data_IF_520364569888
#
_entry.id   IF_520364569888
#
_cell.length_a   1.000
_cell.length_b   1.000
_cell.length_c   1.000
_cell.angle_alpha   90.00
_cell.angle_beta   90.00
_cell.angle_gamma   90.00
#
_symmetry.space_group_name_H-M   'P 1'
#
loop_
_entity.id
_entity.type
_entity.pdbx_description
1 polymer ?
#
# COMPACT_ATOMS: atom_id res chain seq x y z
N UNK A 1 11.09 -10.99 -3.91
CA UNK A 1 9.83 -10.46 -3.32
C UNK A 1 9.06 -8.88 -4.02
N UNK A 2 8.42 -8.76 -4.67
CA UNK A 2 8.20 -7.11 -5.34
C UNK A 2 6.89 -6.92 -4.32
N UNK A 3 7.78 -5.80 -3.39
CA UNK A 3 7.27 -5.15 -2.78
C UNK A 3 6.50 -3.28 -3.67
N UNK A 4 5.50 -2.78 -3.75
CA UNK A 4 4.95 -1.32 -4.16
C UNK A 4 4.82 -0.62 -3.31
N UNK A 5 5.45 0.67 -3.19
CA UNK A 5 4.43 1.33 -2.17
C UNK A 5 4.19 2.45 -2.49
N UNK A 6 2.73 2.80 -2.57
CA UNK A 6 2.19 3.33 -3.08
C UNK A 6 1.41 4.26 -2.04
N UNK A 7 1.74 6.02 -2.37
CA UNK A 7 1.62 6.96 -1.37
C UNK A 7 0.68 7.60 -2.12
N UNK A 8 -0.72 8.26 -1.54
CA UNK A 8 -1.52 9.01 -2.10
C UNK A 8 -2.14 10.48 -1.37
N UNK A 9 -1.28 11.36 -0.97
CA UNK A 9 -0.92 12.84 -0.93
C UNK A 9 -0.48 13.57 -2.15
N UNK A 10 0.46 12.13 -3.19
CA UNK A 10 1.11 13.37 -4.28
C UNK A 10 1.37 12.18 -5.16
N UNK A 11 0.61 11.69 -6.39
CA UNK A 11 0.66 10.69 -7.48
C UNK A 11 2.10 10.41 -7.61
N UNK A 12 2.45 9.20 -6.78
CA UNK A 12 3.89 8.96 -6.39
C UNK A 12 3.59 7.46 -5.63
N UNK A 13 3.20 6.40 -6.75
CA UNK A 13 3.72 5.02 -7.02
C UNK A 13 5.26 4.68 -6.81
N UNK A 14 5.73 4.41 -5.98
CA UNK A 14 7.44 3.93 -5.42
C UNK A 14 6.73 2.56 -5.50
N UNK A 15 7.97 1.79 -6.69
CA UNK A 15 8.44 0.21 -6.64
C UNK A 15 9.31 -0.27 -5.94
N UNK A 16 9.41 -0.55 -4.72
CA UNK A 16 10.16 -0.94 -3.79
C UNK A 16 11.18 -2.49 -4.77
N UNK A 17 12.14 -2.23 -4.81
CA UNK A 17 13.42 -3.35 -5.57
C UNK A 17 12.93 -5.48 -5.12
N UNK A 18 12.73 -5.95 -5.30
CA UNK A 18 12.71 -7.22 -4.81
C UNK A 18 14.12 -7.61 -3.93
N UNK A 19 15.00 -6.89 -3.81
CA UNK A 19 16.13 -7.16 -3.19
C UNK A 19 15.99 -6.29 -1.66
N UNK A 20 14.83 -5.51 -1.33
CA UNK A 20 14.61 -5.29 -0.05
C UNK A 20 13.89 -6.29 0.94
N UNK A 21 14.97 -6.34 1.94
CA UNK A 21 13.98 -7.35 3.55
C UNK A 21 12.72 -6.11 4.01
N UNK A 22 11.94 -7.01 4.53
CA UNK A 22 11.12 -6.43 4.59
C UNK A 22 10.73 -5.31 6.07
N UNK A 23 11.98 -5.16 6.30
CA UNK A 23 12.24 -3.89 7.20
C UNK A 23 12.32 -2.11 6.55
N UNK A 24 12.86 -2.69 5.35
CA UNK A 24 12.75 -1.34 4.80
C UNK A 24 11.86 -0.81 3.89
N UNK A 25 10.78 -1.73 4.05
CA UNK A 25 9.43 -1.37 3.41
C UNK A 25 8.62 -0.71 4.44
N UNK A 26 8.32 -1.26 5.69
CA UNK A 26 8.18 -0.74 7.10
C UNK A 26 8.75 0.86 7.00
N UNK A 27 10.11 0.91 6.92
CA UNK A 27 10.97 2.17 7.31
C UNK A 27 10.15 3.35 6.37
N UNK A 28 10.11 2.83 4.84
CA UNK A 28 9.55 3.91 4.23
C UNK A 28 8.34 4.16 4.19
N UNK A 29 7.50 3.41 4.58
CA UNK A 29 5.92 3.46 5.16
C UNK A 29 5.44 4.68 6.46
N UNK A 30 6.78 4.36 7.15
CA UNK A 30 6.64 5.12 8.68
C UNK A 30 7.43 6.18 8.31
N UNK A 31 8.24 6.74 7.45
CA UNK A 31 8.51 7.85 6.58
C UNK A 31 7.51 8.74 5.85
N UNK A 32 7.01 8.16 5.20
CA UNK A 32 5.58 8.86 4.28
C UNK A 32 5.18 9.26 5.67
N UNK A 33 4.04 8.02 6.57
CA UNK A 33 3.31 8.58 7.19
C UNK A 33 3.94 9.53 8.64
N UNK A 34 5.12 9.71 9.03
CA UNK A 34 5.31 11.23 9.51
C UNK A 34 5.85 12.09 8.54
N UNK A 35 5.99 11.68 7.06
CA UNK A 35 5.79 13.00 6.53
C UNK A 35 4.53 13.80 6.33
N UNK A 36 3.49 13.50 6.83
CA UNK A 36 2.08 14.08 6.71
C UNK A 36 0.97 12.85 5.98
N UNK A 37 1.39 12.12 5.07
CA UNK A 37 0.69 11.07 4.21
C UNK A 37 -0.60 10.36 4.85
N UNK A 38 -1.73 10.78 4.36
CA UNK A 38 -2.87 10.04 5.24
C UNK A 38 -2.83 8.55 5.11
N UNK A 39 -2.52 8.28 3.61
CA UNK A 39 -2.56 6.86 3.40
C UNK A 39 -1.53 6.16 2.12
N UNK A 40 -1.00 4.95 2.74
CA UNK A 40 -0.06 4.29 2.46
C UNK A 40 -0.36 2.96 1.75
N UNK A 41 -0.12 2.33 0.87
CA UNK A 41 -0.66 1.07 0.22
C UNK A 41 0.79 0.15 -0.09
N UNK A 42 1.05 -0.90 0.39
CA UNK A 42 2.20 -1.59 0.46
C UNK A 42 1.58 -3.09 -0.43
N UNK A 43 1.75 -2.61 -1.91
CA UNK A 43 1.14 -3.85 -2.60
C UNK A 43 2.01 -5.53 -2.59
N UNK A 44 1.73 -6.21 -2.28
CA UNK A 44 2.91 -7.67 -2.03
C UNK A 44 2.23 -8.71 -3.39
N UNK A 45 3.09 -8.79 -4.63
CA UNK A 45 2.75 -9.51 -5.61
C UNK A 45 2.94 -10.65 -5.13
N UNK A 46 3.87 -11.52 -4.56
CA UNK A 46 4.14 -13.12 -4.28
C UNK A 46 2.80 -13.75 -3.60
N UNK A 47 2.11 -12.81 -2.31
CA UNK A 47 1.06 -13.40 -1.99
C UNK A 47 -0.07 -12.56 -2.12
N UNK A 48 -0.01 -11.83 -3.27
CA UNK A 48 -1.16 -11.09 -3.80
C UNK A 48 -1.96 -10.33 -2.71
N UNK A 49 -1.46 -9.45 -1.78
CA UNK A 49 -2.42 -9.32 -0.88
C UNK A 49 -1.56 -7.34 -1.36
N UNK A 50 -2.51 -6.52 -0.50
CA UNK A 50 -2.65 -4.97 -0.12
C UNK A 50 -2.43 -4.88 1.40
N UNK A 51 -1.58 -3.93 1.57
CA UNK A 51 -1.55 -3.50 3.09
C UNK A 51 -1.53 -2.30 2.71
N UNK A 52 -2.72 -1.80 3.65
CA UNK A 52 -2.97 -0.34 3.74
C UNK A 52 -2.70 0.08 4.70
N UNK A 53 -2.01 1.45 5.17
CA UNK A 53 -1.73 1.87 6.64
C UNK A 53 -2.01 3.58 6.56
N UNK A 54 -2.99 3.54 7.43
CA UNK A 54 -3.15 4.84 7.96
C UNK A 54 -2.49 5.63 9.15
N UNK A 55 -1.88 4.88 9.62
CA UNK A 55 -1.16 5.41 11.00
C UNK A 55 -0.06 4.48 11.28
N UNK A 56 0.37 4.75 12.23
CA UNK A 56 1.82 3.45 12.85
C UNK A 56 0.70 2.36 13.17
N UNK A 57 -0.36 2.44 13.56
CA UNK A 57 -1.17 1.42 14.50
C UNK A 57 -2.82 1.13 13.54
N UNK A 58 -3.12 1.77 12.78
CA UNK A 58 -4.01 1.57 11.92
C UNK A 58 -3.85 0.80 10.41
N UNK A 59 -3.49 -0.38 10.46
CA UNK A 59 -3.15 -1.65 9.73
C UNK A 59 -4.16 -2.14 9.22
N UNK A 60 -4.88 -2.57 7.89
CA UNK A 60 -5.22 -3.43 6.87
C UNK A 60 -4.46 -4.12 6.15
N UNK A 61 -4.79 -5.39 6.13
CA UNK A 61 -4.40 -6.27 4.85
C UNK A 61 -5.83 -6.45 4.00
N UNK A 62 -5.59 -6.40 3.12
CA UNK A 62 -6.79 -7.09 2.12
C UNK A 62 -6.10 -8.09 1.05
N UNK A 63 -6.46 -9.10 0.74
CA UNK A 63 -6.43 -9.96 -0.13
C UNK A 63 -7.26 -9.96 -1.58
N UNK A 64 -6.83 -11.30 -2.61
CA UNK A 64 -7.52 -10.98 -3.56
C UNK A 64 -8.69 -10.92 -3.89
N UNK A 65 -9.36 -11.69 -3.27
CA UNK A 65 -10.53 -12.09 -2.59
C UNK A 65 -11.50 -10.44 -2.40
N UNK A 66 -10.41 -9.52 -1.70
CA UNK A 66 -11.11 -8.16 -1.22
C UNK A 66 -11.28 -6.71 -2.20
N UNK A 67 -12.54 -5.77 -1.89
CA UNK A 67 -12.33 -4.95 -2.60
C UNK A 67 -11.56 -4.17 -1.96
N UNK A 68 -10.73 -3.20 -2.45
CA UNK A 68 -9.75 -2.23 -1.79
C UNK A 68 -10.65 -0.81 -2.38
N UNK A 69 -10.84 0.45 -1.23
CA UNK A 69 -11.47 1.40 -0.85
C UNK A 69 -10.37 2.90 -1.19
N UNK A 70 -10.39 3.68 -1.79
CA UNK A 70 -9.71 4.34 -1.66
C UNK A 70 -10.29 5.64 0.00
N UNK A 71 -11.78 5.13 0.39
CA UNK A 71 -12.33 5.77 1.36
C UNK A 71 -11.94 7.24 0.75
N UNK A 72 -12.14 8.41 2.65
CA UNK A 72 -11.82 9.45 2.60
C UNK A 72 -10.62 10.14 1.60
N UNK A 73 -9.72 9.36 1.51
CA UNK A 73 -8.54 9.80 0.45
C UNK A 73 -8.46 10.13 -0.80
N UNK A 74 -9.51 8.89 -1.54
CA UNK A 74 -9.99 8.48 -2.74
C UNK A 74 -10.67 7.99 -2.85
N UNK A 75 -11.92 9.54 -2.92
CA UNK A 75 -13.64 9.56 -2.64
C UNK A 75 -14.24 8.76 -4.31
N UNK A 76 -14.68 8.09 -3.94
CA UNK A 76 -15.40 7.05 -4.85
C UNK A 76 -14.31 6.15 -5.77
N UNK A 77 -12.79 5.73 -5.47
CA UNK A 77 -12.25 4.64 -6.09
C UNK A 77 -12.51 3.26 -5.17
N UNK A 78 -12.35 2.28 -5.90
CA UNK A 78 -12.68 0.55 -5.19
C UNK A 78 -12.62 0.22 -6.66
N UNK A 79 -11.85 -0.97 -6.29
CA UNK A 79 -10.82 -2.25 -7.37
C UNK A 79 -11.16 -2.91 -6.38
N UNK A 80 -11.47 -4.40 -7.03
CA UNK A 80 -10.95 -6.08 -6.29
C UNK A 80 -9.48 -5.63 -6.62
N UNK A 81 -8.72 -6.67 -5.55
CA UNK A 81 -7.69 -6.95 -5.02
C UNK A 81 -6.53 -7.09 -6.30
N UNK A 82 -7.40 -8.28 -6.53
CA UNK A 82 -7.04 -9.43 -7.85
C UNK A 82 -6.79 -8.36 -9.05
N UNK A 83 -7.47 -7.45 -9.53
CA UNK A 83 -7.25 -6.86 -10.75
C UNK A 83 -5.75 -5.68 -10.43
N UNK A 84 -5.10 -5.60 -9.31
CA UNK A 84 -3.67 -5.22 -9.05
C UNK A 84 -2.31 -5.97 -9.40
N UNK A 85 -2.89 -7.09 -9.79
CA UNK A 85 -1.99 -8.33 -10.32
C UNK A 85 -2.16 -9.00 -11.47
N UNK A 86 -3.43 -8.64 -12.22
CA UNK A 86 -3.38 -8.97 -13.79
C UNK A 86 -2.55 -8.11 -14.92
#
# INVERSE_FOLDING_TARGET
MRHSIVCKEDRKAEVVSPTDVQWRVTEKVQAYLDAGTQMVWVVESVMKTVTVYRSKTDIKVFTDTDTLTGEDVVPGFSCRVAQLFE
#
